data_IF_091785960581
#
_entry.id   IF_091785960581
#
_cell.length_a   1.000
_cell.length_b   1.000
_cell.length_c   1.000
_cell.angle_alpha   90.00
_cell.angle_beta   90.00
_cell.angle_gamma   90.00
#
_symmetry.space_group_name_H-M   'P 1'
#
loop_
_entity.id
_entity.type
_entity.pdbx_description
1 polymer ?
#
# COMPACT_ATOMS: atom_id res chain seq x y z
N UNK A 1 -18.23 29.36 -27.60
CA UNK A 1 -17.86 30.07 -26.37
C UNK A 1 -16.24 30.20 -26.17
N UNK A 2 -15.75 31.14 -26.30
CA UNK A 2 -14.31 30.83 -25.39
C UNK A 2 -13.97 31.50 -23.89
N UNK A 3 -13.50 30.84 -23.64
CA UNK A 3 -13.91 30.95 -21.40
C UNK A 3 -12.38 31.28 -21.72
N UNK A 4 -12.80 32.53 -20.77
CA UNK A 4 -11.74 33.87 -20.71
C UNK A 4 -10.68 33.02 -19.62
N UNK A 5 -9.50 32.41 -20.04
CA UNK A 5 -8.26 32.25 -19.33
C UNK A 5 -7.71 33.25 -18.16
N UNK A 6 -7.36 33.27 -16.91
CA UNK A 6 -6.53 33.91 -16.63
C UNK A 6 -4.99 33.61 -16.61
N UNK A 7 -4.57 34.88 -16.87
CA UNK A 7 -3.03 35.09 -17.23
C UNK A 7 -2.24 34.39 -15.91
N UNK A 8 -1.68 33.40 -15.99
CA UNK A 8 -0.67 33.24 -15.38
C UNK A 8 0.60 34.20 -14.71
N UNK A 9 0.25 34.47 -13.51
CA UNK A 9 1.27 35.63 -13.25
C UNK A 9 3.00 35.00 -13.76
N UNK A 10 3.98 35.89 -14.44
CA UNK A 10 5.62 34.74 -14.75
C UNK A 10 5.87 35.17 -13.03
N UNK A 11 5.99 34.32 -12.62
CA UNK A 11 6.88 33.90 -11.44
C UNK A 11 7.81 32.78 -12.40
N UNK A 12 9.10 33.76 -11.97
CA UNK A 12 10.39 32.82 -12.92
C UNK A 12 10.69 31.97 -11.81
N UNK A 13 10.52 30.54 -12.18
CA UNK A 13 10.56 28.89 -11.35
C UNK A 13 12.16 28.92 -11.21
N UNK A 14 12.34 28.63 -10.06
CA UNK A 14 13.78 28.77 -9.32
C UNK A 14 13.65 26.99 -8.76
N UNK A 15 14.57 26.59 -8.36
CA UNK A 15 14.38 25.65 -8.07
C UNK A 15 14.31 25.43 -6.58
N UNK A 16 13.24 24.99 -5.79
CA UNK A 16 13.07 25.23 -4.29
C UNK A 16 11.80 25.58 -4.27
N UNK A 17 10.71 25.90 -5.24
CA UNK A 17 9.40 26.59 -5.49
C UNK A 17 8.50 25.39 -4.68
N UNK A 18 7.89 25.47 -3.39
CA UNK A 18 6.94 25.11 -2.97
C UNK A 18 5.43 24.72 -4.41
N UNK A 19 5.56 23.97 -4.67
CA UNK A 19 4.77 23.15 -5.69
C UNK A 19 3.21 23.74 -4.61
N UNK A 20 2.09 24.45 -5.19
CA UNK A 20 1.07 24.60 -4.25
C UNK A 20 0.12 23.39 -4.38
N UNK A 21 -0.52 23.25 -3.67
CA UNK A 21 -1.77 22.18 -3.49
C UNK A 21 -2.88 22.75 -3.98
N UNK A 22 -3.64 21.66 -4.34
CA UNK A 22 -4.99 21.81 -5.05
C UNK A 22 -6.18 22.23 -3.67
N UNK A 23 -6.80 23.19 -4.08
CA UNK A 23 -7.90 23.74 -3.02
C UNK A 23 -9.16 22.45 -2.95
N UNK A 24 -9.29 21.60 -4.10
CA UNK A 24 -10.28 20.77 -4.13
C UNK A 24 -10.23 20.03 -3.07
N UNK A 25 -11.36 19.24 -3.30
CA UNK A 25 -11.89 18.26 -1.94
C UNK A 25 -10.89 16.76 -1.57
N UNK A 26 -10.60 16.99 -2.94
CA UNK A 26 -9.46 15.83 -3.05
C UNK A 26 -8.24 15.85 -2.29
N UNK A 27 -7.84 16.81 -2.11
CA UNK A 27 -6.73 17.28 -1.35
C UNK A 27 -6.50 17.13 0.63
N UNK A 28 -8.01 17.12 1.08
CA UNK A 28 -8.14 16.55 2.17
C UNK A 28 -8.15 15.15 2.32
N UNK A 29 -8.72 14.39 1.10
CA UNK A 29 -8.61 12.88 1.08
C UNK A 29 -7.22 12.26 0.77
N UNK A 30 -6.08 13.09 0.34
CA UNK A 30 -4.67 12.85 -0.05
C UNK A 30 -4.05 13.20 1.40
N UNK A 31 -4.28 14.36 2.15
CA UNK A 31 -4.14 14.29 3.96
C UNK A 31 -4.27 13.06 4.99
N UNK A 32 -5.42 12.97 4.56
CA UNK A 32 -5.89 11.91 5.71
C UNK A 32 -5.17 10.28 4.82
N UNK A 33 -4.49 10.14 3.89
CA UNK A 33 -3.89 9.15 3.58
C UNK A 33 -2.43 9.04 3.46
N UNK A 34 -2.22 10.44 4.06
CA UNK A 34 0.02 10.91 4.46
C UNK A 34 0.18 11.64 3.26
N UNK A 35 -0.62 11.89 2.10
CA UNK A 35 0.39 12.21 0.49
C UNK A 35 -0.31 13.51 0.91
N UNK A 36 -0.73 14.11 -0.62
CA UNK A 36 -0.67 15.90 -0.65
C UNK A 36 -1.01 15.65 -1.98
N UNK A 37 -1.97 16.66 -2.20
CA UNK A 37 -2.56 17.25 -3.76
C UNK A 37 -1.33 17.90 -4.32
N UNK A 38 -1.12 18.28 -5.73
CA UNK A 38 -0.59 19.27 -6.68
C UNK A 38 -1.42 19.99 -7.64
N UNK A 39 -1.20 21.14 -7.45
CA UNK A 39 -2.37 22.18 -8.61
C UNK A 39 -1.06 22.67 -9.57
N UNK A 40 -1.32 21.89 -10.91
CA UNK A 40 -0.09 22.07 -11.93
C UNK A 40 -0.69 22.90 -12.99
N UNK A 41 0.02 24.06 -12.79
CA UNK A 41 -0.44 25.61 -13.57
C UNK A 41 -0.18 25.25 -14.66
N UNK A 42 1.60 25.23 -14.86
CA UNK A 42 2.07 24.70 -16.10
C UNK A 42 3.05 23.77 -16.86
N UNK A 43 3.21 23.32 -17.73
CA UNK A 43 3.76 22.18 -18.16
C UNK A 43 5.34 22.27 -17.77
N UNK A 44 5.94 23.21 -17.37
CA UNK A 44 7.46 23.42 -16.63
C UNK A 44 7.24 22.89 -15.07
N UNK A 45 6.36 22.79 -14.28
CA UNK A 45 5.91 22.44 -13.12
C UNK A 45 5.64 20.52 -13.06
N UNK A 46 4.84 20.51 -14.41
CA UNK A 46 4.79 18.93 -14.41
C UNK A 46 5.45 17.83 -13.87
N UNK A 47 7.57 18.41 -14.41
CA UNK A 47 8.26 17.61 -14.36
C UNK A 47 8.60 17.46 -12.96
N UNK A 48 8.57 19.01 -12.20
CA UNK A 48 8.86 18.91 -10.85
C UNK A 48 7.81 18.35 -10.24
N UNK A 49 6.81 17.91 -10.39
CA UNK A 49 5.38 17.04 -9.83
C UNK A 49 5.74 15.62 -9.48
N UNK A 50 6.32 15.17 -11.13
CA UNK A 50 6.67 13.76 -11.38
C UNK A 50 7.67 13.30 -10.54
N UNK A 51 8.85 14.24 -10.45
CA UNK A 51 10.32 13.76 -9.83
C UNK A 51 10.03 13.86 -8.14
N UNK A 52 8.73 14.50 -8.08
CA UNK A 52 8.60 14.66 -6.36
C UNK A 52 8.20 13.35 -6.02
N UNK A 53 7.04 12.71 -7.22
CA UNK A 53 6.08 11.80 -6.85
C UNK A 53 7.27 10.55 -7.15
N UNK A 54 7.87 10.77 -7.64
CA UNK A 54 8.94 9.29 -8.23
C UNK A 54 9.89 9.05 -6.90
N UNK A 55 10.42 10.35 -6.43
CA UNK A 55 11.17 10.60 -5.14
C UNK A 55 10.29 9.73 -3.53
N UNK A 56 8.77 10.11 -3.59
CA UNK A 56 8.07 9.87 -2.29
C UNK A 56 7.92 8.41 -2.86
N UNK A 57 7.70 7.82 -4.12
CA UNK A 57 7.39 6.37 -4.21
C UNK A 57 8.57 5.29 -4.35
N UNK A 58 9.91 5.67 -4.17
CA UNK A 58 10.95 5.49 -3.60
C UNK A 58 11.44 5.60 -2.21
N UNK A 59 10.41 6.12 -1.67
CA UNK A 59 10.98 6.05 0.12
C UNK A 59 10.22 5.15 0.55
N UNK A 60 11.11 3.95 1.32
CA UNK A 60 11.12 3.04 1.94
C UNK A 60 10.28 3.07 3.49
N UNK A 61 9.16 3.84 3.68
CA UNK A 61 8.93 4.36 4.94
C UNK A 61 7.42 3.14 5.64
N UNK A 62 7.14 4.14 6.40
CA UNK A 62 5.86 3.73 6.93
C UNK A 62 4.82 5.15 7.47
N UNK A 63 3.86 5.11 7.41
CA UNK A 63 2.86 6.24 7.70
C UNK A 63 2.47 6.27 9.41
N UNK A 64 2.86 7.02 10.27
CA UNK A 64 2.67 6.93 11.95
C UNK A 64 2.08 8.07 12.03
N UNK A 65 1.08 8.06 12.92
CA UNK A 65 0.72 9.22 13.80
C UNK A 65 0.90 9.62 15.16
N UNK A 66 1.78 10.57 15.08
CA UNK A 66 2.41 10.71 16.53
C UNK A 66 1.17 11.73 17.19
N UNK A 67 1.36 11.46 18.76
CA UNK A 67 0.48 11.97 19.66
C UNK A 67 1.03 12.50 20.66
N UNK A 68 1.02 14.37 21.22
CA UNK A 68 1.42 14.35 22.52
C UNK A 68 0.38 13.79 23.64
N UNK A 69 1.33 13.53 24.84
CA UNK A 69 -0.31 13.64 25.97
C UNK A 69 1.09 14.23 27.19
N UNK A 70 0.31 14.95 27.98
CA UNK A 70 0.29 15.54 29.12
C UNK A 70 1.26 16.82 28.99
N UNK A 71 1.93 17.48 29.60
CA UNK A 71 2.37 18.65 29.65
C UNK A 71 3.57 19.25 28.63
N UNK A 72 3.27 20.12 28.78
CA UNK A 72 4.46 20.64 27.20
C UNK A 72 5.77 20.84 27.71
N UNK A 73 7.21 20.61 27.22
CA UNK A 73 8.16 20.44 27.74
C UNK A 73 8.39 21.78 28.01
N UNK A 74 9.26 22.22 28.99
CA UNK A 74 9.74 23.49 30.18
C UNK A 74 10.58 23.86 28.53
N UNK A 75 10.89 25.17 28.47
CA UNK A 75 11.03 26.33 27.39
C UNK A 75 12.47 25.93 27.63
N UNK A 76 13.11 25.99 26.27
CA UNK A 76 14.73 25.80 25.78
C UNK A 76 15.86 26.35 27.14
N UNK A 77 16.52 25.95 27.66
CA UNK A 77 17.40 26.74 28.64
C UNK A 77 18.26 28.05 28.09
N UNK A 78 18.69 28.29 26.64
CA UNK A 78 18.43 29.38 26.29
C UNK A 78 17.43 30.02 27.12
N UNK A 79 16.97 30.32 26.62
CA UNK A 79 15.51 31.29 27.17
C UNK A 79 15.67 31.43 28.79
N UNK A 80 16.00 31.03 29.36
CA UNK A 80 15.64 31.28 30.91
C UNK A 80 16.84 32.10 31.23
N UNK A 81 17.95 32.69 30.51
CA UNK A 81 19.50 33.48 30.87
C UNK A 81 19.03 34.80 30.77
N UNK A 82 17.46 34.89 29.54
CA UNK A 82 17.45 36.42 28.87
C UNK A 82 16.16 36.55 29.78
N UNK A 83 15.43 36.06 30.80
CA UNK A 83 14.39 36.31 31.34
C UNK A 83 15.37 36.90 33.33
N UNK A 84 16.55 36.53 34.08
CA UNK A 84 16.95 36.63 34.78
C UNK A 84 18.43 37.14 34.65
N UNK A 85 18.89 38.28 34.80
CA UNK A 85 19.38 39.27 35.31
C UNK A 85 19.67 41.03 35.09
N UNK A 86 19.15 41.49 35.54
CA UNK A 86 20.12 43.10 35.48
C UNK A 86 19.70 43.52 37.33
N UNK A 87 20.69 44.43 38.04
CA UNK A 87 20.19 44.91 39.27
C UNK A 87 19.60 45.99 39.09
N UNK A 88 18.49 46.39 40.04
CA UNK A 88 17.52 47.79 39.99
C UNK A 88 18.28 48.75 40.08
N UNK A 89 18.26 49.95 39.54
CA UNK A 89 17.98 51.38 40.02
C UNK A 89 16.51 51.77 39.76
N UNK A 90 15.73 52.72 40.79
CA UNK A 90 14.77 52.93 40.42
C UNK A 90 14.35 53.95 39.37
N UNK A 91 14.08 54.94 38.25
CA UNK A 91 13.11 55.68 38.09
C UNK A 91 11.73 55.56 37.55
N UNK A 92 10.73 56.32 37.77
CA UNK A 92 9.53 56.42 37.22
C UNK A 92 9.25 56.86 36.03
N UNK A 93 8.65 56.46 35.57
CA UNK A 93 7.77 57.61 34.50
C UNK A 93 7.29 56.91 32.92
N UNK A 94 6.05 57.00 32.69
CA UNK A 94 5.93 56.91 31.03
C UNK A 94 5.87 55.99 30.27
N UNK A 95 4.47 55.76 29.56
CA UNK A 95 4.30 54.72 28.25
C UNK A 95 5.38 54.82 27.36
N UNK A 96 5.44 54.51 26.41
CA UNK A 96 4.94 53.78 25.45
C UNK A 96 5.17 52.18 24.92
N UNK A 97 4.07 52.10 23.91
CA UNK A 97 3.95 50.83 23.27
C UNK A 97 5.13 49.62 23.39
N UNK A 98 4.58 48.66 24.63
CA UNK A 98 5.19 46.93 24.14
C UNK A 98 4.86 46.71 22.49
N UNK A 99 6.29 46.76 22.19
CA UNK A 99 6.19 45.52 20.69
C UNK A 99 6.69 44.65 21.44
N UNK A 100 5.36 43.23 22.17
CA UNK A 100 5.66 42.31 21.94
C UNK A 100 6.01 41.74 20.68
N UNK A 101 6.85 41.31 20.69
CA UNK A 101 7.27 40.18 19.60
C UNK A 101 6.41 39.44 19.37
N UNK A 102 5.32 38.73 18.97
CA UNK A 102 4.53 37.80 18.33
C UNK A 102 5.59 36.54 18.40
N UNK A 103 5.68 36.15 19.50
CA UNK A 103 6.01 34.56 19.03
C UNK A 103 5.41 34.13 17.93
N UNK A 104 5.63 33.51 17.12
CA UNK A 104 4.95 32.59 16.03
C UNK A 104 4.16 31.75 16.66
N UNK A 105 3.29 31.68 16.28
CA UNK A 105 2.53 31.02 16.30
C UNK A 105 2.28 29.53 17.10
N UNK A 106 2.30 29.53 18.09
CA UNK A 106 2.42 27.76 18.38
C UNK A 106 1.17 27.27 18.19
N UNK A 107 0.82 26.81 16.87
CA UNK A 107 -0.47 26.19 16.19
C UNK A 107 -0.69 24.87 16.61
N UNK A 108 0.59 24.47 17.52
CA UNK A 108 0.00 22.91 18.11
C UNK A 108 0.22 22.22 17.11
N UNK A 109 0.50 22.35 16.03
CA UNK A 109 0.42 20.81 15.23
C UNK A 109 1.65 20.06 15.22
N UNK A 110 2.52 20.41 15.92
CA UNK A 110 3.59 19.52 16.37
C UNK A 110 3.15 18.20 17.38
N UNK A 111 1.95 18.81 18.05
CA UNK A 111 1.29 17.81 19.01
C UNK A 111 0.59 16.76 18.59
N UNK A 112 0.66 16.95 16.94
CA UNK A 112 -0.83 16.37 16.36
C UNK A 112 -0.62 16.00 14.99
N UNK A 113 0.48 14.98 14.90
CA UNK A 113 1.46 14.44 13.18
C UNK A 113 1.31 13.43 12.42
N UNK A 114 0.77 13.23 11.22
CA UNK A 114 0.79 12.25 10.88
C UNK A 114 2.28 12.33 9.73
N UNK A 115 3.50 11.98 10.34
CA UNK A 115 4.43 11.44 9.13
C UNK A 115 4.96 10.24 8.83
N UNK A 116 6.01 10.38 8.16
CA UNK A 116 6.42 8.88 7.77
C UNK A 116 7.84 8.84 8.47
N UNK A 117 7.78 7.07 8.92
CA UNK A 117 9.32 6.88 9.69
C UNK A 117 10.09 5.96 8.57
N UNK A 118 11.18 5.81 8.03
CA UNK A 118 11.69 5.56 7.51
C UNK A 118 13.02 4.31 7.64
N UNK A 119 13.54 3.46 7.88
CA UNK A 119 14.62 2.70 7.82
C UNK A 119 15.83 3.22 7.19
N UNK A 120 17.12 4.02 7.65
CA UNK A 120 18.01 4.00 6.87
C UNK A 120 18.91 2.29 6.08
N UNK A 121 18.32 1.84 6.29
CA UNK A 121 18.95 0.22 5.94
C UNK A 121 18.44 0.03 4.95
N UNK A 122 18.89 0.16 3.71
CA UNK A 122 18.04 0.23 2.59
C UNK A 122 18.07 -1.69 2.32
N UNK A 123 17.98 -2.48 2.91
CA UNK A 123 17.53 -3.53 2.31
C UNK A 123 16.39 -4.07 2.75
N UNK A 124 15.14 -4.53 1.75
CA UNK A 124 13.51 -4.36 1.93
C UNK A 124 13.26 -5.67 2.15
N UNK A 125 14.34 -6.62 2.59
CA UNK A 125 14.29 -8.09 3.77
C UNK A 125 14.24 -7.66 5.22
N UNK A 126 14.57 -6.67 5.68
CA UNK A 126 14.53 -5.99 7.36
C UNK A 126 13.43 -5.74 7.66
N UNK A 127 12.85 -6.67 8.54
CA UNK A 127 11.58 -6.26 9.27
C UNK A 127 11.24 -5.85 10.29
N UNK A 128 12.44 -5.10 10.67
CA UNK A 128 12.60 -4.77 12.45
C UNK A 128 12.96 -6.09 13.24
N UNK A 129 13.08 -5.67 14.53
CA UNK A 129 13.16 -6.81 15.63
C UNK A 129 11.85 -6.33 16.23
N UNK A 130 11.01 -5.20 16.38
CA UNK A 130 10.07 -4.93 17.70
C UNK A 130 9.15 -4.48 16.93
N UNK A 131 7.83 -5.32 17.26
CA UNK A 131 6.82 -4.45 16.41
C UNK A 131 6.69 -2.96 17.75
N UNK A 132 5.53 -2.52 16.65
CA UNK A 132 4.45 -1.26 17.79
C UNK A 132 3.70 -1.88 18.18
N UNK A 133 3.39 -1.56 19.52
CA UNK A 133 2.15 -2.11 20.51
C UNK A 133 0.87 -1.83 19.54
N UNK A 134 -0.14 -2.96 19.61
CA UNK A 134 -1.18 -3.23 19.66
C UNK A 134 -2.02 -1.91 20.64
N UNK A 135 -3.40 -1.57 20.41
CA UNK A 135 -4.43 -0.34 20.90
C UNK A 135 -5.08 -1.19 22.17
N UNK A 136 -4.67 -2.34 22.25
CA UNK A 136 -5.46 -3.15 23.25
C UNK A 136 -4.34 -4.53 23.81
N UNK A 137 -5.32 -4.86 24.58
CA UNK A 137 -4.32 -6.19 25.46
C UNK A 137 -4.73 -7.65 24.58
N UNK A 138 -3.80 -8.62 23.71
CA UNK A 138 -4.16 -9.58 23.58
C UNK A 138 -4.61 -10.28 24.45
N UNK A 139 -6.15 -10.61 24.34
CA UNK A 139 -6.62 -12.07 25.76
C UNK A 139 -7.11 -13.07 24.76
N UNK A 140 -6.36 -14.55 24.82
CA UNK A 140 -6.80 -15.60 24.91
C UNK A 140 -8.43 -15.97 24.52
N UNK A 141 -9.71 -15.46 25.77
CA UNK A 141 -10.52 -15.35 25.42
C UNK A 141 -11.12 -14.59 24.43
N UNK A 142 -10.90 -13.71 23.89
CA UNK A 142 -11.47 -12.61 22.81
C UNK A 142 -11.86 -13.76 21.79
N UNK A 143 -13.12 -13.32 21.55
CA UNK A 143 -14.13 -13.78 20.71
C UNK A 143 -13.57 -13.26 19.36
N UNK A 144 -13.52 -11.94 19.14
CA UNK A 144 -13.48 -10.80 18.05
C UNK A 144 -12.11 -10.07 18.66
N UNK A 145 -11.54 -9.61 17.27
CA UNK A 145 -10.50 -8.63 17.45
C UNK A 145 -10.96 -7.01 17.26
N UNK A 146 -10.50 -5.88 18.18
CA UNK A 146 -10.95 -4.95 17.53
C UNK A 146 -10.57 -4.23 16.41
N UNK A 147 -11.25 -3.36 15.77
CA UNK A 147 -10.84 -2.42 14.28
C UNK A 147 -9.47 -2.04 14.94
N UNK A 148 -8.63 -1.90 13.84
CA UNK A 148 -7.29 -1.05 13.77
C UNK A 148 -7.36 0.15 12.92
N UNK A 149 -7.02 0.96 13.33
CA UNK A 149 -6.11 2.42 12.29
C UNK A 149 -5.75 1.80 11.52
N UNK A 150 -5.61 2.29 10.35
CA UNK A 150 -4.92 2.14 9.12
C UNK A 150 -3.01 2.61 9.66
N UNK A 151 -3.37 3.76 10.37
CA UNK A 151 -1.83 4.41 10.45
C UNK A 151 -1.78 4.23 12.21
N UNK A 152 -1.15 3.84 12.83
CA UNK A 152 -0.95 3.27 14.25
C UNK A 152 -0.78 4.92 14.92
N UNK A 153 -0.92 4.91 15.98
CA UNK A 153 -1.37 5.90 16.73
C UNK A 153 -0.21 5.44 17.72
N UNK A 154 0.90 6.60 17.69
CA UNK A 154 2.00 6.46 18.68
C UNK A 154 1.86 7.52 19.68
N UNK A 155 1.66 7.70 20.70
CA UNK A 155 1.64 8.79 21.96
C UNK A 155 2.85 8.84 22.48
N UNK A 156 3.44 10.02 22.85
CA UNK A 156 4.75 10.78 23.60
C UNK A 156 4.24 11.66 24.73
N UNK A 157 5.41 11.56 25.88
CA UNK A 157 5.69 12.38 26.87
C UNK A 157 6.48 13.18 26.72
N UNK A 158 6.64 14.60 27.14
CA UNK A 158 7.34 15.31 27.07
C UNK A 158 8.41 15.40 28.15
N UNK A 159 8.22 14.36 29.01
CA UNK A 159 9.03 14.05 30.27
C UNK A 159 11.02 13.62 29.48
N UNK A 160 11.56 14.83 29.71
CA UNK A 160 13.04 14.51 29.61
C UNK A 160 13.67 12.87 30.06
N UNK A 161 14.05 12.50 29.63
CA UNK A 161 14.55 11.49 30.16
C UNK A 161 15.98 10.78 29.46
N UNK A 162 17.16 10.36 30.03
CA UNK A 162 18.26 9.88 29.52
C UNK A 162 18.06 8.65 28.34
N UNK A 163 18.78 8.46 27.20
CA UNK A 163 18.45 7.37 26.13
C UNK A 163 19.22 6.07 26.54
N UNK A 164 18.35 5.08 27.39
CA UNK A 164 18.46 4.05 27.81
C UNK A 164 18.45 3.01 26.53
N UNK A 165 20.43 2.37 26.43
CA UNK A 165 20.41 1.95 25.30
C UNK A 165 21.46 1.01 25.47
N UNK A 166 21.45 -0.57 25.06
CA UNK A 166 22.71 -1.97 25.51
C UNK A 166 22.74 -2.49 23.87
N UNK A 167 24.21 -1.63 23.92
CA UNK A 167 24.26 -1.85 22.38
C UNK A 167 24.58 -3.62 22.03
N UNK A 168 24.48 -4.65 22.78
CA UNK A 168 24.06 -5.88 22.49
C UNK A 168 22.87 -6.30 21.98
N UNK A 169 21.63 -5.72 22.64
CA UNK A 169 20.92 -5.73 23.04
C UNK A 169 19.42 -5.46 21.28
N UNK A 170 19.42 -6.02 20.71
CA UNK A 170 19.05 -5.22 19.53
C UNK A 170 18.12 -4.77 19.55
N UNK A 171 17.51 -3.19 18.81
CA UNK A 171 16.36 -1.83 18.56
C UNK A 171 16.95 -2.35 17.60
N UNK A 172 15.47 -0.76 17.08
CA UNK A 172 15.26 -0.55 15.31
C UNK A 172 15.03 1.00 15.30
N UNK A 173 15.66 1.52 14.41
CA UNK A 173 15.85 2.91 14.59
C UNK A 173 15.03 3.29 13.30
N UNK A 174 14.32 4.28 13.05
CA UNK A 174 13.70 4.55 12.07
C UNK A 174 13.48 6.26 11.76
N UNK A 175 14.03 6.88 11.06
CA UNK A 175 14.06 8.24 10.74
C UNK A 175 12.98 8.78 10.16
N UNK A 176 12.68 10.03 11.34
CA UNK A 176 11.40 10.49 10.75
C UNK A 176 11.37 11.37 9.21
N UNK A 177 10.35 11.62 8.58
CA UNK A 177 10.48 12.49 8.07
C UNK A 177 10.28 14.48 8.47
N UNK A 178 10.77 15.32 7.84
CA UNK A 178 10.36 16.84 7.97
C UNK A 178 9.34 16.85 8.45
N UNK A 179 8.63 17.01 9.88
CA UNK A 179 7.29 18.07 9.76
C UNK A 179 7.47 18.75 10.97
N UNK A 180 6.37 19.35 11.14
CA UNK A 180 6.44 20.19 12.74
C UNK A 180 6.79 19.62 13.91
N UNK A 181 6.67 18.43 14.21
CA UNK A 181 7.06 17.59 15.46
C UNK A 181 8.92 17.55 15.28
N UNK A 182 9.43 17.25 14.21
CA UNK A 182 10.71 17.34 14.20
C UNK A 182 11.62 18.86 14.27
N UNK A 183 10.61 19.38 13.80
CA UNK A 183 11.04 20.98 13.70
C UNK A 183 11.58 21.03 15.04
N UNK A 184 10.42 21.23 15.75
CA UNK A 184 9.69 21.43 17.46
C UNK A 184 10.85 21.07 18.15
N UNK A 185 11.34 19.74 17.68
CA UNK A 185 12.52 18.61 18.77
C UNK A 185 13.74 19.32 18.08
N UNK A 186 13.99 19.65 17.07
CA UNK A 186 15.12 20.26 16.49
C UNK A 186 15.66 21.38 17.19
N UNK A 187 14.70 22.68 17.24
CA UNK A 187 14.88 23.61 17.81
C UNK A 187 15.47 24.03 19.44
N UNK A 188 14.91 22.91 20.21
CA UNK A 188 15.10 22.80 21.33
C UNK A 188 16.63 22.59 21.88
N UNK A 189 17.55 21.58 20.14
CA UNK A 189 19.32 21.75 20.34
C UNK A 189 19.36 20.58 21.87
N UNK A 190 18.74 19.99 21.85
CA UNK A 190 19.11 19.14 23.11
C UNK A 190 19.56 17.57 22.36
N UNK A 191 20.56 17.18 21.77
CA UNK A 191 20.54 16.24 21.30
C UNK A 191 20.99 14.71 21.96
N UNK A 192 20.88 15.23 23.69
CA UNK A 192 21.43 14.02 24.61
C UNK A 192 20.18 13.96 25.34
N UNK A 193 18.65 14.17 24.90
CA UNK A 193 17.66 13.66 25.91
C UNK A 193 16.56 13.37 24.45
N UNK A 194 16.04 12.40 25.34
CA UNK A 194 14.53 12.18 24.36
C UNK A 194 13.04 11.71 25.43
N UNK A 195 12.51 11.68 24.59
CA UNK A 195 10.54 11.55 24.98
C UNK A 195 10.78 10.50 24.88
N UNK A 196 10.31 9.54 25.73
CA UNK A 196 9.16 8.29 25.57
C UNK A 196 8.13 8.14 24.76
N UNK A 197 7.69 7.04 24.10
CA UNK A 197 6.76 6.94 23.61
C UNK A 197 6.01 5.38 23.90
N UNK A 198 4.98 5.21 23.69
CA UNK A 198 3.53 4.51 24.45
C UNK A 198 2.63 4.69 23.51
N UNK A 199 1.77 3.29 23.58
CA UNK A 199 0.11 3.29 22.61
C UNK A 199 -0.76 2.81 23.94
N UNK A 200 -2.01 3.61 23.67
CA UNK A 200 -2.58 3.26 24.21
C UNK A 200 -3.21 2.23 24.74
N UNK A 201 -3.84 1.58 25.94
CA UNK A 201 -4.41 0.34 26.13
C UNK A 201 -3.49 -0.78 25.72
N UNK A 202 -2.21 -0.64 25.37
CA UNK A 202 -1.04 -2.03 24.99
C UNK A 202 -0.76 -2.63 26.57
N UNK A 203 -1.39 -1.92 27.45
CA UNK A 203 -0.68 -2.55 28.68
C UNK A 203 -1.82 -3.87 28.81
N UNK A 204 -1.83 -4.52 30.55
CA UNK A 204 -2.99 -5.31 31.01
C UNK A 204 -3.85 -4.68 31.40
N UNK A 205 -4.83 -4.72 31.40
CA UNK A 205 -6.29 -4.25 31.98
C UNK A 205 -6.42 -4.01 33.70
N UNK A 206 -6.26 -2.37 33.71
CA UNK A 206 -6.07 -1.89 35.14
C UNK A 206 -4.75 -1.83 35.26
N UNK A 207 -3.44 -1.44 34.21
CA UNK A 207 -2.49 -0.76 34.18
C UNK A 207 -1.88 0.34 32.84
N UNK A 208 -1.38 1.17 33.47
CA UNK A 208 -0.85 2.02 33.13
C UNK A 208 -0.01 1.46 31.34
N UNK A 209 -0.42 2.27 30.25
CA UNK A 209 0.66 1.89 29.17
C UNK A 209 2.07 1.95 29.29
N UNK A 210 3.37 1.21 29.03
CA UNK A 210 4.15 0.94 29.45
C UNK A 210 5.09 1.88 28.28
N UNK A 211 6.04 2.20 27.90
CA UNK A 211 7.38 2.58 26.93
C UNK A 211 7.46 1.62 25.89
N UNK A 212 7.77 1.75 24.88
CA UNK A 212 8.12 0.90 23.80
C UNK A 212 9.04 1.45 22.86
N UNK A 213 9.34 2.51 23.26
CA UNK A 213 10.70 3.24 22.62
C UNK A 213 10.72 4.61 22.83
N UNK A 214 11.27 5.76 21.92
CA UNK A 214 11.41 6.88 22.48
C UNK A 214 12.05 7.95 20.95
N UNK A 215 11.29 8.76 20.94
CA UNK A 215 12.05 9.96 19.84
C UNK A 215 13.16 10.76 20.32
N UNK A 216 14.16 10.86 19.33
CA UNK A 216 15.35 11.44 19.86
C UNK A 216 16.09 12.26 18.95
N UNK A 217 16.32 13.33 19.04
CA UNK A 217 17.26 14.23 17.86
C UNK A 217 18.36 13.36 17.72
N UNK A 218 18.75 13.39 16.27
CA UNK A 218 20.21 13.25 15.63
C UNK A 218 21.58 14.13 16.48
N UNK A 219 22.47 13.43 17.03
CA UNK A 219 23.41 14.61 17.40
C UNK A 219 23.94 15.33 16.41
N UNK A 220 24.27 15.69 15.14
CA UNK A 220 24.36 16.55 14.38
C UNK A 220 23.08 17.58 13.85
N UNK A 221 21.88 17.47 15.04
CA UNK A 221 20.48 18.27 14.75
C UNK A 221 20.41 17.78 13.28
N UNK A 222 20.46 16.80 12.43
CA UNK A 222 20.07 17.54 10.74
C UNK A 222 18.65 15.73 10.74
N UNK A 223 18.06 15.22 12.01
CA UNK A 223 16.97 14.69 12.18
C UNK A 223 16.85 13.82 13.12
N UNK A 224 15.41 13.80 13.73
CA UNK A 224 14.92 13.18 14.36
C UNK A 224 14.31 11.70 14.20
N UNK A 225 14.59 11.03 15.11
CA UNK A 225 14.82 9.44 14.94
C UNK A 225 13.81 8.78 15.93
N UNK A 226 13.07 7.55 15.49
CA UNK A 226 12.31 6.73 16.72
C UNK A 226 13.09 5.33 16.86
N UNK A 227 13.88 5.24 18.26
CA UNK A 227 14.24 4.33 18.41
C UNK A 227 13.58 3.08 19.05
N UNK A 228 13.01 1.93 18.40
CA UNK A 228 12.08 1.02 18.99
C UNK A 228 12.96 0.00 19.96
N UNK A 229 12.16 -0.39 20.83
CA UNK A 229 12.62 -0.89 21.86
C UNK A 229 11.57 -1.85 22.38
N UNK A 230 12.47 -3.21 23.09
CA UNK A 230 11.09 -4.08 23.92
C UNK A 230 10.18 -3.15 24.53
N UNK A 231 8.94 -3.79 24.58
CA UNK A 231 7.70 -3.46 25.19
C UNK A 231 8.41 -3.36 26.82
N UNK A 232 7.65 -1.98 27.50
CA UNK A 232 8.66 -1.73 28.96
C UNK A 232 10.41 -1.55 28.81
N UNK A 233 11.04 -1.53 27.77
CA UNK A 233 11.98 -1.56 28.09
C UNK A 233 12.88 -1.05 29.32
N UNK A 234 12.70 0.45 29.77
CA UNK A 234 13.52 0.63 31.26
C UNK A 234 12.95 -0.29 32.27
N UNK A 235 12.61 -0.88 32.22
CA UNK A 235 12.85 -2.80 33.18
C UNK A 235 13.82 -3.59 32.63
N UNK A 236 13.47 -4.10 31.36
CA UNK A 236 14.38 -5.07 30.72
C UNK A 236 15.47 -4.45 30.78
N UNK A 237 16.14 -3.79 30.27
CA UNK A 237 17.47 -3.22 29.65
C UNK A 237 18.41 -3.46 31.39
N UNK A 238 17.86 -2.57 32.31
CA UNK A 238 18.93 -3.35 33.54
C UNK A 238 18.90 -4.83 34.03
N UNK A 239 17.70 -5.48 33.49
CA UNK A 239 17.86 -6.96 33.80
C UNK A 239 19.04 -7.70 32.53
N UNK A 240 19.35 -6.77 31.34
CA UNK A 240 19.97 -7.38 30.23
C UNK A 240 21.74 -7.06 31.20
N UNK A 241 21.74 -5.88 31.64
CA UNK A 241 22.97 -5.19 32.01
C UNK A 241 23.67 -6.02 33.06
N UNK A 242 22.74 -6.45 33.96
CA UNK A 242 23.10 -7.33 35.07
C UNK A 242 23.59 -8.69 35.02
N UNK A 243 23.05 -9.30 33.83
CA UNK A 243 23.66 -10.46 32.78
C UNK A 243 25.04 -10.48 32.75
N UNK A 244 25.22 -9.27 32.04
CA UNK A 244 26.30 -8.54 31.13
C UNK A 244 27.27 -7.97 32.27
N UNK A 245 26.96 -7.83 33.22
CA UNK A 245 28.00 -7.90 34.40
C UNK A 245 28.54 -8.91 35.08
N UNK A 246 27.38 -10.21 35.26
CA UNK A 246 27.73 -11.06 36.17
C UNK A 246 26.84 -12.03 35.07
N UNK A 247 27.81 -12.82 34.19
CA UNK A 247 26.91 -14.02 33.73
C UNK A 247 26.53 -15.38 34.56
N UNK A 248 26.69 -14.88 35.66
CA UNK A 248 26.34 -16.50 36.87
C UNK A 248 24.96 -15.81 37.31
N UNK A 249 24.29 -14.57 37.27
CA UNK A 249 22.89 -14.65 37.25
C UNK A 249 22.22 -15.71 35.98
N UNK A 250 22.50 -15.84 35.07
CA UNK A 250 21.82 -16.83 34.33
C UNK A 250 21.11 -18.24 34.88
N UNK A 251 21.75 -18.10 35.92
CA UNK A 251 21.22 -19.49 36.84
C UNK A 251 20.49 -19.15 38.34
N UNK A 252 20.52 -18.06 38.39
CA UNK A 252 20.06 -17.43 39.70
C UNK A 252 18.36 -17.08 39.45
N UNK A 253 17.63 -17.92 40.19
CA UNK A 253 16.21 -17.73 40.62
C UNK A 253 15.69 -16.72 40.74
N UNK A 254 16.12 -15.62 41.67
CA UNK A 254 15.73 -14.35 41.85
C UNK A 254 15.89 -13.89 40.81
N UNK A 255 16.77 -13.76 39.82
CA UNK A 255 16.71 -13.08 38.66
C UNK A 255 15.87 -13.52 37.73
N UNK A 256 15.59 -15.03 37.52
CA UNK A 256 14.55 -15.14 36.84
C UNK A 256 13.29 -15.00 36.93
N UNK A 257 12.81 -15.02 38.60
CA UNK A 257 11.59 -14.56 38.55
C UNK A 257 11.25 -13.11 38.21
N UNK A 258 12.36 -12.11 37.82
CA UNK A 258 11.78 -10.74 37.63
C UNK A 258 12.05 -10.69 36.29
N UNK A 259 12.73 -11.76 35.42
CA UNK A 259 12.85 -11.69 33.90
C UNK A 259 11.00 -12.14 33.49
N UNK A 260 10.67 -13.44 34.28
CA UNK A 260 9.59 -14.08 34.21
C UNK A 260 8.27 -12.88 34.68
N UNK A 261 8.36 -12.18 35.84
CA UNK A 261 7.40 -11.19 35.79
C UNK A 261 7.53 -10.46 35.08
N UNK A 262 8.37 -10.03 34.43
CA UNK A 262 8.66 -8.81 33.11
C UNK A 262 7.90 -9.52 31.99
N UNK A 263 8.07 -10.35 31.27
CA UNK A 263 7.33 -11.38 30.17
C UNK A 263 6.01 -11.27 30.11
N UNK A 264 5.54 -11.88 31.58
CA UNK A 264 4.16 -11.57 31.71
C UNK A 264 3.52 -10.55 31.68
N UNK A 265 4.40 -9.20 31.95
CA UNK A 265 3.49 -7.88 31.70
C UNK A 265 3.77 -7.08 30.40
N UNK A 266 4.85 -7.99 29.68
CA UNK A 266 4.34 -7.53 27.96
C UNK A 266 3.58 -8.41 27.39
N UNK A 267 2.64 -7.89 25.98
CA UNK A 267 2.06 -8.97 25.21
C UNK A 267 2.56 -10.00 24.57
N UNK A 268 1.65 -10.86 24.67
CA UNK A 268 2.07 -12.03 24.34
C UNK A 268 3.37 -12.58 23.04
N UNK A 269 2.67 -11.64 22.01
CA UNK A 269 3.07 -11.35 20.90
C UNK A 269 4.93 -10.87 20.87
N UNK A 270 5.17 -9.87 21.68
CA UNK A 270 6.53 -9.41 22.05
C UNK A 270 7.59 -11.01 22.75
N UNK A 271 6.81 -11.92 22.70
CA UNK A 271 7.72 -13.17 23.33
C UNK A 271 8.70 -13.90 22.29
N UNK A 272 8.15 -13.97 20.95
CA UNK A 272 9.01 -14.52 19.83
C UNK A 272 10.25 -13.75 19.48
N UNK A 273 10.29 -12.34 19.57
CA UNK A 273 11.18 -11.17 19.49
C UNK A 273 12.52 -11.03 20.49
N UNK A 274 11.44 -11.39 22.18
CA UNK A 274 12.46 -11.67 23.41
C UNK A 274 13.13 -12.97 22.89
N UNK A 275 12.83 -14.20 23.11
CA UNK A 275 13.24 -15.12 22.41
C UNK A 275 14.55 -14.76 21.80
N UNK A 276 14.25 -14.76 20.59
CA UNK A 276 15.50 -14.16 19.74
C UNK A 276 16.31 -13.33 19.95
N UNK A 277 15.86 -12.22 20.88
CA UNK A 277 17.11 -11.15 21.38
C UNK A 277 18.40 -12.18 22.51
N UNK A 278 17.16 -12.56 23.53
CA UNK A 278 17.98 -13.53 25.07
C UNK A 278 18.61 -14.29 24.31
N UNK A 279 18.74 -14.97 22.95
CA UNK A 279 19.17 -16.43 22.42
C UNK A 279 20.60 -15.79 22.65
N UNK A 280 21.22 -14.91 22.32
CA UNK A 280 22.48 -13.73 21.60
C UNK A 280 23.55 -14.01 23.20
N UNK A 281 22.29 -13.86 24.91
CA UNK A 281 22.82 -13.94 25.52
C UNK A 281 23.05 -15.18 26.79
N UNK A 282 22.41 -16.18 25.77
CA UNK A 282 22.53 -18.06 26.62
C UNK A 282 21.72 -18.17 27.36
N UNK A 283 20.89 -17.04 27.74
CA UNK A 283 19.71 -17.07 28.56
C UNK A 283 18.52 -18.28 28.26
N UNK A 284 18.56 -19.20 29.22
CA UNK A 284 17.26 -20.11 28.65
C UNK A 284 16.05 -20.06 30.44
N UNK A 285 15.15 -20.01 29.77
CA UNK A 285 14.54 -19.91 30.75
C UNK A 285 12.74 -20.60 30.62
N UNK A 286 12.14 -21.27 30.71
CA UNK A 286 10.67 -22.14 31.14
C UNK A 286 9.81 -21.55 29.57
N UNK A 287 9.86 -20.45 30.47
CA UNK A 287 8.78 -19.24 29.99
C UNK A 287 9.46 -18.87 28.06
N UNK A 288 10.63 -18.62 27.65
CA UNK A 288 11.10 -18.56 26.39
C UNK A 288 11.07 -19.99 25.70
N UNK A 289 11.46 -21.09 26.71
CA UNK A 289 11.16 -22.09 25.98
C UNK A 289 10.08 -22.69 25.57
N UNK A 290 8.32 -22.22 25.76
CA UNK A 290 7.38 -22.70 26.00
C UNK A 290 6.59 -22.80 24.42
N UNK A 291 6.69 -23.65 23.57
CA UNK A 291 5.87 -23.13 22.06
C UNK A 291 4.52 -22.98 22.19
N UNK A 292 4.21 -21.84 22.69
CA UNK A 292 3.05 -21.09 22.64
C UNK A 292 2.93 -20.03 20.95
N UNK A 293 2.70 -21.49 19.94
CA UNK A 293 2.45 -21.27 18.71
C UNK A 293 0.76 -20.53 18.21
N UNK A 294 0.00 -20.61 19.26
CA UNK A 294 -1.24 -20.18 19.24
C UNK A 294 -1.28 -18.82 20.34
N UNK A 295 -0.95 -17.29 19.80
CA UNK A 295 -1.06 -16.39 20.33
C UNK A 295 -2.36 -15.67 20.15
N UNK A 296 -2.82 -16.20 19.32
CA UNK A 296 -4.29 -16.03 19.66
C UNK A 296 -5.37 -17.19 19.37
N UNK A 297 -6.83 -16.94 19.88
CA UNK A 297 -7.87 -17.71 20.23
C UNK A 297 -8.02 -18.79 18.67
N UNK A 298 -8.40 -19.87 18.93
CA UNK A 298 -9.18 -20.44 17.61
C UNK A 298 -9.64 -19.90 16.47
N UNK A 299 -11.08 -19.27 17.23
CA UNK A 299 -12.03 -18.47 16.81
C UNK A 299 -11.87 -17.49 16.18
N UNK A 300 -10.75 -16.37 16.73
CA UNK A 300 -9.72 -15.25 16.62
C UNK A 300 -9.11 -15.65 14.65
N UNK A 301 -8.75 -16.84 15.31
CA UNK A 301 -7.53 -17.16 13.78
C UNK A 301 -8.42 -18.27 12.53
N UNK A 302 -9.85 -18.69 12.98
CA UNK A 302 -10.90 -19.34 11.95
C UNK A 302 -11.11 -17.78 11.13
N UNK A 303 -11.37 -16.51 12.55
CA UNK A 303 -12.49 -15.58 11.60
C UNK A 303 -10.84 -14.65 10.71
N UNK A 304 -9.74 -14.77 11.46
CA UNK A 304 -8.89 -14.10 10.63
C UNK A 304 -8.58 -14.75 8.74
N UNK A 305 -8.41 -16.17 8.88
CA UNK A 305 -8.45 -16.88 7.79
C UNK A 305 -9.61 -16.63 6.50
N UNK A 306 -10.51 -16.76 6.91
CA UNK A 306 -11.90 -16.40 6.64
C UNK A 306 -12.21 -15.01 5.87
N UNK A 307 -11.46 -14.06 6.51
CA UNK A 307 -11.77 -12.52 6.16
C UNK A 307 -10.50 -12.97 5.12
N UNK A 308 -9.69 -13.22 5.43
CA UNK A 308 -8.11 -13.16 4.35
C UNK A 308 -8.30 -13.78 2.86
N UNK A 309 -9.26 -15.16 3.21
CA UNK A 309 -9.56 -15.69 2.06
C UNK A 309 -11.34 -14.71 1.50
N UNK A 310 -12.35 -14.06 2.08
CA UNK A 310 -13.04 -13.62 1.18
C UNK A 310 -12.18 -12.29 0.92
N UNK A 311 -11.49 -11.32 1.24
CA UNK A 311 -11.13 -10.31 0.66
C UNK A 311 -9.91 -11.04 -0.74
N UNK A 312 -9.54 -11.96 -0.61
CA UNK A 312 -8.92 -12.45 -2.08
C UNK A 312 -9.82 -12.88 -2.87
N UNK A 313 -10.97 -13.30 -2.80
CA UNK A 313 -11.98 -13.66 -3.88
C UNK A 313 -12.64 -12.15 -4.33
N UNK A 314 -12.87 -11.10 -3.23
CA UNK A 314 -13.61 -10.19 -3.64
C UNK A 314 -12.30 -9.57 -4.74
N UNK A 315 -11.32 -9.10 -4.76
CA UNK A 315 -10.30 -8.41 -5.20
C UNK A 315 -10.23 -9.19 -6.58
N UNK A 316 -10.25 -11.03 -7.17
CA UNK A 316 -10.39 -11.57 -7.89
C UNK A 316 -11.23 -11.45 -8.89
N UNK A 317 -12.76 -11.07 -7.89
CA UNK A 317 -13.58 -10.89 -8.48
C UNK A 317 -13.84 -9.46 -9.27
N UNK A 318 -12.90 -8.77 -8.51
CA UNK A 318 -13.28 -7.02 -8.91
C UNK A 318 -12.42 -6.73 -9.76
N UNK A 319 -11.36 -7.79 -10.17
CA UNK A 319 -10.27 -7.54 -11.22
C UNK A 319 -10.93 -8.55 -12.71
N UNK A 320 -11.57 -9.76 -12.17
CA UNK A 320 -12.29 -10.13 -13.27
C UNK A 320 -13.82 -9.03 -14.12
N UNK A 321 -13.94 -8.35 -13.20
CA UNK A 321 -15.22 -7.39 -13.35
C UNK A 321 -14.71 -6.27 -13.94
N UNK A 322 -13.49 -5.77 -13.75
CA UNK A 322 -12.79 -4.84 -14.54
C UNK A 322 -12.00 -4.93 -15.97
N UNK A 323 -11.44 -6.17 -15.55
CA UNK A 323 -11.11 -6.78 -17.41
C UNK A 323 -11.65 -6.90 -18.21
N UNK A 324 -13.92 -7.67 -17.46
CA UNK A 324 -14.52 -7.60 -18.37
C UNK A 324 -15.16 -6.32 -18.85
N UNK A 325 -15.31 -5.12 -18.48
CA UNK A 325 -15.80 -3.94 -18.62
C UNK A 325 -14.77 -3.41 -19.13
N UNK A 326 -13.27 -3.22 -19.51
CA UNK A 326 -12.15 -3.03 -20.67
C UNK A 326 -12.53 -4.12 -21.86
N UNK A 327 -13.21 -5.22 -21.61
CA UNK A 327 -13.55 -5.64 -23.35
C UNK A 327 -14.95 -5.08 -23.91
N UNK A 328 -15.69 -4.58 -22.86
CA UNK A 328 -17.34 -4.46 -23.55
C UNK A 328 -16.85 -2.86 -24.29
N UNK A 329 -17.24 -2.21 -25.78
CA UNK A 329 -17.09 -1.17 -26.50
C UNK A 329 -18.02 -0.14 -25.54
N UNK A 330 -17.36 0.68 -25.03
CA UNK A 330 -18.38 2.02 -24.67
C UNK A 330 -19.85 2.52 -25.09
N UNK A 331 -20.99 1.42 -24.29
CA UNK A 331 -21.99 2.12 -24.07
C UNK A 331 -22.69 3.14 -24.06
N UNK A 332 -22.07 3.83 -25.27
CA UNK A 332 -22.27 5.66 -25.56
C UNK A 332 -24.12 5.46 -25.73
N UNK A 333 -24.95 6.51 -25.20
CA UNK A 333 -25.99 6.48 -25.32
C UNK A 333 -26.27 6.78 -27.14
N UNK A 334 -28.03 6.13 -27.45
CA UNK A 334 -27.66 5.45 -28.70
C UNK A 334 -27.77 6.39 -29.85
N UNK A 335 -27.51 7.43 -29.87
CA UNK A 335 -27.65 8.43 -30.55
C UNK A 335 -26.55 8.90 -31.74
N UNK A 336 -25.51 8.65 -31.65
CA UNK A 336 -24.38 8.45 -32.79
C UNK A 336 -23.79 7.29 -33.03
N UNK A 337 -23.70 7.80 -34.65
CA UNK A 337 -22.99 6.22 -35.72
C UNK A 337 -21.35 6.62 -35.14
N UNK A 338 -21.51 5.19 -34.78
CA UNK A 338 -19.77 5.22 -34.63
C UNK A 338 -19.17 4.59 -35.75
N UNK A 339 -18.34 5.20 -36.57
CA UNK A 339 -17.11 4.95 -37.15
C UNK A 339 -16.12 4.24 -36.55
N UNK A 340 -15.81 2.90 -36.31
CA UNK A 340 -15.06 2.38 -35.55
C UNK A 340 -13.95 1.72 -36.60
N UNK A 341 -12.33 2.05 -36.23
CA UNK A 341 -11.32 1.56 -36.82
C UNK A 341 -11.21 0.36 -36.38
N UNK A 342 -11.76 -0.89 -37.46
CA UNK A 342 -11.29 -2.46 -36.83
C UNK A 342 -10.20 -2.70 -36.51
N UNK A 343 -9.84 -3.10 -35.43
CA UNK A 343 -8.72 -3.17 -34.83
C UNK A 343 -8.10 -4.97 -34.55
N UNK A 344 -8.76 -5.55 -35.55
CA UNK A 344 -8.61 -6.77 -35.54
C UNK A 344 -7.63 -7.14 -35.90
N UNK A 345 -6.45 -8.20 -35.38
CA UNK A 345 -5.49 -8.77 -36.17
C UNK A 345 -6.09 -9.81 -37.30
N UNK A 346 -6.60 -9.35 -38.11
CA UNK A 346 -7.27 -10.59 -39.34
C UNK A 346 -6.34 -11.30 -39.72
N UNK A 347 -6.56 -12.29 -39.60
CA UNK A 347 -6.25 -14.00 -39.81
C UNK A 347 -5.86 -13.77 -41.19
N UNK A 348 -4.54 -13.89 -42.08
CA UNK A 348 -4.09 -13.96 -43.22
C UNK A 348 -5.04 -14.37 -44.44
N UNK A 349 -5.55 -15.60 -44.04
CA UNK A 349 -6.75 -16.51 -44.53
C UNK A 349 -8.27 -15.39 -44.74
N UNK A 350 -8.33 -14.76 -44.14
CA UNK A 350 -9.68 -14.02 -44.49
C UNK A 350 -9.63 -13.26 -45.63
N UNK A 351 -8.54 -12.63 -46.07
CA UNK A 351 -8.14 -12.30 -47.27
C UNK A 351 -8.27 -12.77 -48.56
N UNK A 352 -8.43 -14.15 -48.02
CA UNK A 352 -8.77 -15.27 -49.21
C UNK A 352 -10.71 -15.48 -49.18
N UNK A 353 -11.48 -15.10 -48.20
CA UNK A 353 -12.34 -15.47 -48.03
C UNK A 353 -13.52 -13.59 -47.54
N UNK A 354 -12.70 -12.95 -47.38
CA UNK A 354 -13.67 -11.37 -47.81
C UNK A 354 -12.87 -10.57 -48.28
N UNK A 355 -13.30 -9.95 -49.42
CA UNK A 355 -12.74 -9.28 -49.83
C UNK A 355 -12.52 -7.36 -49.37
N UNK A 356 -13.30 -7.49 -48.55
CA UNK A 356 -13.00 -5.71 -48.00
C UNK A 356 -12.32 -6.23 -46.94
N UNK A 357 -11.72 -6.86 -46.54
CA UNK A 357 -10.41 -7.09 -45.38
C UNK A 357 -9.22 -6.45 -46.00
N UNK A 358 -9.00 -6.60 -47.75
CA UNK A 358 -7.93 -6.59 -48.65
C UNK A 358 -7.69 -4.62 -48.52
N UNK A 359 -6.76 -4.41 -48.02
CA UNK A 359 -6.27 -3.02 -48.08
C UNK A 359 -5.75 -2.50 -49.78
N UNK A 360 -6.13 -1.43 -49.87
CA UNK A 360 -6.30 -0.82 -51.36
C UNK A 360 -4.35 -1.00 -51.68
N UNK A 361 -3.70 -0.59 -51.20
CA UNK A 361 -2.08 -1.30 -51.41
C UNK A 361 -1.76 -2.70 -51.22
N UNK A 362 -2.63 -3.52 -51.14
CA UNK A 362 -1.99 -5.25 -51.34
C UNK A 362 -3.25 -5.39 -52.22
N UNK A 363 -4.06 -4.47 -52.83
CA UNK A 363 -4.98 -4.98 -53.91
C UNK A 363 -4.59 -5.89 -54.88
N UNK A 364 -4.10 -5.46 -55.63
CA UNK A 364 -3.10 -6.35 -57.43
C UNK A 364 -2.54 -7.46 -56.85
N UNK A 365 -1.58 -7.63 -55.87
CA UNK A 365 -1.02 -8.17 -54.96
C UNK A 365 -1.55 -9.67 -54.60
N UNK A 366 -2.69 -9.09 -53.69
CA UNK A 366 -3.47 -10.12 -53.06
C UNK A 366 -4.73 -11.21 -54.32
N UNK A 367 -5.29 -9.85 -55.23
CA UNK A 367 -6.27 -10.66 -56.73
C UNK A 367 -5.37 -11.06 -57.75
N UNK A 368 -3.87 -11.08 -57.84
CA UNK A 368 -3.11 -12.14 -58.41
C UNK A 368 -2.87 -13.69 -57.85
N UNK A 369 -3.02 -13.53 -56.32
CA UNK A 369 -2.83 -14.82 -55.43
C UNK A 369 -3.85 -15.13 -55.33
N UNK A 370 -5.08 -14.41 -55.16
CA UNK A 370 -6.58 -15.13 -55.02
C UNK A 370 -6.66 -15.88 -56.81
N UNK A 371 -6.52 -15.34 -57.52
CA UNK A 371 -6.49 -15.47 -59.08
C UNK A 371 -5.54 -17.80 -59.54
N UNK A 372 -4.78 -16.79 -58.44
CA UNK A 372 -3.83 -18.82 -58.94
C UNK A 372 -4.17 -19.52 -57.52
N UNK A 373 -4.49 -18.87 -56.25
CA UNK A 373 -5.43 -20.11 -55.74
C UNK A 373 -6.48 -20.75 -55.87
N UNK A 374 -7.16 -20.17 -56.71
CA UNK A 374 -8.50 -20.51 -57.71
C UNK A 374 -8.34 -21.25 -58.70
N UNK A 375 -7.21 -20.89 -59.63
CA UNK A 375 -7.08 -21.93 -60.64
C UNK A 375 -6.48 -22.84 -60.20
N UNK A 376 -5.75 -22.84 -59.15
CA UNK A 376 -5.18 -24.45 -58.55
C UNK A 376 -6.69 -25.26 -58.20
N UNK A 377 -7.11 -24.81 -57.73
CA UNK A 377 -8.65 -25.64 -57.02
C UNK A 377 -9.59 -26.04 -58.08
N UNK A 378 -9.34 -25.13 -59.22
CA UNK A 378 -10.23 -25.55 -60.35
C UNK A 378 -9.45 -26.49 -61.31
N UNK A 379 -7.95 -27.00 -61.35
CA UNK A 379 -7.11 -28.09 -61.54
C UNK A 379 -7.49 -29.24 -61.24
N UNK A 380 -7.76 -29.09 -59.71
CA UNK A 380 -7.20 -29.83 -58.72
C UNK A 380 -8.67 -30.93 -58.27
N UNK A 381 -9.34 -29.91 -58.90
CA UNK A 381 -10.79 -30.84 -58.44
C UNK A 381 -11.56 -31.00 -59.87
N UNK A 382 -12.29 -31.69 -59.41
CA UNK A 382 -13.79 -31.88 -60.51
C UNK A 382 -14.44 -30.80 -60.32
N UNK A 383 -14.54 -29.88 -60.86
CA UNK A 383 -15.53 -28.72 -60.21
C UNK A 383 -16.85 -29.40 -60.79
N UNK A 384 -17.30 -29.48 -59.62
CA UNK A 384 -19.07 -30.36 -59.72
C UNK A 384 -19.65 -29.05 -60.42
N UNK A 385 -19.44 -27.31 -60.37
CA UNK A 385 -20.42 -26.47 -61.42
C UNK A 385 -20.36 -26.45 -62.35
N UNK A 386 -19.27 -27.21 -62.91
CA UNK A 386 -19.20 -27.29 -64.40
C UNK A 386 -19.38 -28.57 -65.39
N UNK A 387 -19.96 -29.79 -64.19
CA UNK A 387 -20.43 -30.64 -64.98
C UNK A 387 -21.74 -31.09 -64.29
N UNK A 388 -22.64 -30.36 -64.15
CA UNK A 388 -24.36 -30.19 -63.85
C UNK A 388 -24.18 -30.85 -62.46
N UNK A 389 -23.47 -30.45 -61.25
CA UNK A 389 -23.63 -30.40 -59.79
C UNK A 389 -24.56 -29.70 -58.91
N UNK A 390 -24.92 -29.79 -58.33
CA UNK A 390 -25.81 -28.78 -57.59
C UNK A 390 -25.57 -26.90 -56.66
N UNK A 391 -26.18 -26.42 -57.35
CA UNK A 391 -25.81 -25.24 -56.70
C UNK A 391 -25.29 -24.87 -55.16
N UNK A 392 -24.60 -24.52 -54.83
CA UNK A 392 -23.96 -24.24 -52.79
C UNK A 392 -22.67 -25.28 -52.50
N UNK A 393 -22.23 -25.55 -53.22
CA UNK A 393 -21.14 -26.05 -52.88
C UNK A 393 -19.70 -25.20 -52.61
N UNK A 394 -19.12 -24.98 -51.60
CA UNK A 394 -18.31 -24.38 -50.56
C UNK A 394 -16.53 -24.63 -51.30
N UNK A 395 -15.99 -24.15 -51.75
CA UNK A 395 -14.81 -23.89 -52.31
C UNK A 395 -13.60 -23.88 -51.17
N UNK A 396 -13.09 -24.87 -50.71
CA UNK A 396 -11.91 -24.64 -49.33
C UNK A 396 -10.82 -24.25 -50.12
N UNK A 397 -10.42 -22.57 -49.81
CA UNK A 397 -9.38 -22.14 -50.53
C UNK A 397 -8.15 -22.47 -49.90
N UNK A 398 -6.88 -22.68 -50.04
CA UNK A 398 -5.58 -23.13 -49.24
C UNK A 398 -5.72 -21.79 -48.78
N UNK A 399 -4.89 -21.70 -46.88
CA UNK A 399 -4.24 -21.16 -46.34
C UNK A 399 -3.27 -20.26 -46.62
N UNK A 400 -2.74 -18.91 -46.55
CA UNK A 400 -1.95 -17.96 -46.96
C UNK A 400 -0.29 -18.64 -46.87
N UNK A 401 -0.04 -19.23 -45.66
CA UNK A 401 0.73 -20.27 -45.72
C UNK A 401 1.40 -20.84 -46.58
N UNK A 402 0.91 -21.62 -47.02
CA UNK A 402 0.91 -22.90 -48.02
C UNK A 402 1.25 -22.52 -49.59
N UNK A 403 0.26 -21.38 -50.00
CA UNK A 403 0.69 -20.76 -51.43
C UNK A 403 2.06 -20.28 -51.71
N UNK A 404 2.86 -19.58 -50.08
CA UNK A 404 3.81 -18.94 -50.34
C UNK A 404 5.18 -19.97 -49.96
N UNK A 405 4.69 -21.49 -49.58
CA UNK A 405 5.65 -22.36 -50.01
C UNK A 405 5.80 -22.70 -51.26
N UNK A 406 4.92 -22.77 -52.25
CA UNK A 406 5.22 -23.13 -53.63
C UNK A 406 6.38 -22.76 -54.11
N UNK A 407 7.28 -23.19 -55.13
CA UNK A 407 8.03 -22.95 -55.73
C UNK A 407 8.24 -22.34 -56.92
N UNK A 408 8.30 -21.04 -56.81
CA UNK A 408 8.19 -19.98 -57.72
C UNK A 408 9.64 -20.35 -58.80
N UNK A 409 9.34 -21.45 -59.84
CA UNK A 409 9.55 -22.15 -60.89
C UNK A 409 9.22 -21.12 -62.24
N UNK A 410 9.80 -20.68 -63.18
CA UNK A 410 9.35 -20.15 -64.43
C UNK A 410 10.20 -20.93 -65.08
N UNK A 411 9.78 -21.48 -66.48
CA UNK A 411 9.75 -22.05 -67.56
C UNK A 411 10.67 -23.91 -67.24
N UNK A 412 10.13 -24.38 -68.23
CA UNK A 412 10.59 -25.77 -69.34
C UNK A 412 11.27 -27.40 -69.02
N UNK A 413 11.30 -27.96 -69.28
CA UNK A 413 12.13 -29.32 -69.94
C UNK A 413 11.85 -30.40 -68.32
N UNK A 414 11.28 -31.25 -68.75
CA UNK A 414 12.17 -32.98 -68.57
C UNK A 414 12.81 -33.21 -67.43
N UNK A 415 12.39 -34.49 -67.64
CA UNK A 415 13.01 -35.63 -66.94
C UNK A 415 13.67 -36.17 -65.21
N UNK A 416 12.93 -36.96 -64.83
CA UNK A 416 13.88 -37.76 -63.74
C UNK A 416 13.67 -38.87 -62.56
N UNK A 417 12.99 -39.55 -62.34
CA UNK A 417 13.17 -40.44 -61.62
C UNK A 417 12.69 -40.54 -60.11
N UNK A 418 12.61 -41.61 -59.48
CA UNK A 418 12.94 -41.99 -58.46
C UNK A 418 12.34 -41.85 -56.71
N UNK A 419 11.73 -43.38 -56.75
CA UNK A 419 11.94 -43.51 -55.09
C UNK A 419 12.77 -43.56 -54.24
N UNK A 420 12.94 -43.47 -53.19
CA UNK A 420 11.99 -43.60 -51.90
C UNK A 420 12.10 -43.29 -50.71
N UNK A 421 10.61 -43.51 -49.94
CA UNK A 421 10.65 -43.06 -48.74
C UNK A 421 10.94 -44.07 -47.70
N UNK A 422 11.39 -43.76 -46.48
CA UNK A 422 11.52 -45.03 -45.16
C UNK A 422 10.23 -44.35 -44.33
N UNK A 423 10.02 -45.37 -43.59
CA UNK A 423 8.73 -45.62 -42.60
C UNK A 423 8.33 -45.70 -41.34
N UNK A 424 7.14 -45.50 -41.16
CA UNK A 424 6.55 -45.71 -39.53
C UNK A 424 6.98 -44.90 -38.48
N UNK A 425 6.00 -44.32 -37.79
CA UNK A 425 5.31 -45.23 -37.11
C UNK A 425 3.80 -44.75 -36.39
N UNK A 426 3.00 -45.15 -36.16
CA UNK A 426 0.89 -45.74 -35.71
C UNK A 426 1.00 -45.03 -34.31
N UNK A 427 -0.16 -44.49 -33.90
CA UNK A 427 -0.66 -44.85 -32.17
C UNK A 427 -2.27 -44.83 -32.29
N UNK A 428 -2.69 -45.46 -31.73
CA UNK A 428 -4.11 -45.60 -32.12
C UNK A 428 -4.80 -46.13 -30.01
N UNK A 429 -6.34 -46.13 -30.17
CA UNK A 429 -7.44 -45.57 -30.27
C UNK A 429 -8.48 -45.31 -28.74
N UNK A 430 -9.41 -44.59 -29.27
CA UNK A 430 -11.28 -45.17 -28.51
C UNK A 430 -11.55 -45.39 -26.87
N UNK A 431 -13.14 -44.49 -27.42
CA UNK A 431 -14.18 -44.77 -26.94
C UNK A 431 -14.55 -44.54 -25.34
N UNK A 432 -15.91 -44.34 -24.66
CA UNK A 432 -17.03 -43.93 -25.22
C UNK A 432 -18.35 -44.39 -24.05
N UNK A 433 -19.18 -42.79 -23.89
CA UNK A 433 -20.41 -43.35 -23.49
C UNK A 433 -20.44 -42.95 -21.52
N UNK A 434 -21.26 -42.55 -21.22
CA UNK A 434 -23.07 -42.86 -21.01
C UNK A 434 -23.60 -41.76 -19.92
N UNK A 435 -25.70 -41.23 -20.31
CA UNK A 435 -25.92 -40.78 -19.05
C UNK A 435 -26.66 -41.53 -18.20
N UNK A 436 -27.17 -41.13 -17.11
CA UNK A 436 -27.87 -41.13 -16.50
C UNK A 436 -28.97 -39.69 -15.43
N UNK A 437 -29.85 -39.58 -15.52
CA UNK A 437 -31.38 -39.63 -14.23
C UNK A 437 -30.92 -38.02 -13.20
N UNK A 438 -32.29 -37.55 -13.04
CA UNK A 438 -32.10 -36.64 -11.86
C UNK A 438 -33.25 -37.45 -10.84
N UNK A 439 -33.06 -36.51 -9.52
CA UNK A 439 -33.80 -36.91 -8.60
C UNK A 439 -33.24 -35.50 -7.77
N UNK A 440 -34.81 -35.23 -6.86
CA UNK A 440 -35.34 -33.93 -6.33
C UNK A 440 -34.98 -33.53 -4.61
N UNK A 441 -34.84 -32.69 -4.26
CA UNK A 441 -35.04 -32.35 -2.84
C UNK A 441 -34.94 -30.91 -2.21
N UNK A 442 -35.99 -30.80 -1.89
CA UNK A 442 -36.20 -29.17 -0.91
C UNK A 442 -35.34 -28.28 -0.15
N UNK A 443 -35.41 -27.37 -0.11
CA UNK A 443 -34.70 -26.03 1.08
C UNK A 443 -35.76 -24.89 0.71
N UNK A 444 -36.31 -24.44 2.45
CA UNK A 444 -36.35 -23.32 2.65
C UNK A 444 -36.59 -21.82 1.94
N UNK A 445 -36.95 -21.45 2.29
CA UNK A 445 -37.46 -19.59 2.02
C UNK A 445 -36.20 -18.98 2.48
N UNK A 446 -35.35 -18.31 1.66
CA UNK A 446 -34.20 -17.40 1.89
C UNK A 446 -34.98 -15.76 1.20
N UNK A 447 -34.97 -14.83 1.85
CA UNK A 447 -34.75 -13.24 1.39
C UNK A 447 -33.93 -13.34 0.21
N UNK A 448 -34.11 -13.08 -0.95
CA UNK A 448 -33.32 -12.34 -2.09
C UNK A 448 -32.29 -11.34 -1.74
N UNK A 449 -30.82 -11.99 -2.02
CA UNK A 449 -29.31 -11.28 -1.77
C UNK A 449 -29.79 -10.13 -2.39
N UNK A 450 -29.60 -8.88 -2.49
CA UNK A 450 -29.44 -7.92 -3.20
C UNK A 450 -28.04 -7.74 -3.63
N UNK A 451 -27.78 -8.04 -5.12
CA UNK A 451 -26.71 -7.52 -5.42
C UNK A 451 -26.09 -5.45 -4.97
N UNK A 452 -25.37 -5.44 -4.37
CA UNK A 452 -24.66 -4.16 -4.15
C UNK A 452 -24.98 -3.16 -5.76
N UNK A 453 -25.71 -2.53 -5.82
CA UNK A 453 -25.32 -1.53 -6.68
C UNK A 453 -24.22 -0.92 -6.88
N UNK A 454 -24.21 0.30 -8.16
CA UNK A 454 -23.24 1.36 -7.85
C UNK A 454 -23.76 1.98 -6.37
N UNK A 455 -22.36 2.59 -6.28
CA UNK A 455 -23.01 3.58 -5.11
C UNK A 455 -23.95 4.81 -5.11
N UNK A 456 -24.72 4.82 -4.24
CA UNK A 456 -25.73 5.91 -4.86
C UNK A 456 -25.07 7.49 -4.42
N UNK A 457 -25.96 8.22 -5.60
CA UNK A 457 -25.39 9.51 -5.70
C UNK A 457 -25.11 10.67 -4.89
N UNK A 458 -26.28 10.03 -3.59
CA UNK A 458 -25.82 10.55 -2.15
C UNK A 458 -24.93 10.15 -0.79
N UNK A 459 -24.37 8.94 -1.59
CA UNK A 459 -23.59 8.50 -0.23
C UNK A 459 -22.31 9.02 0.17
N UNK A 460 -21.66 10.22 -0.59
CA UNK A 460 -20.72 11.21 0.15
C UNK A 460 -21.53 12.18 0.96
N UNK A 461 -22.81 12.42 0.77
CA UNK A 461 -23.82 13.35 2.03
C UNK A 461 -24.01 12.34 2.82
N UNK A 462 -24.09 11.22 2.99
CA UNK A 462 -24.64 10.58 4.38
C UNK A 462 -23.65 10.06 5.06
N UNK A 463 -22.09 9.77 4.69
CA UNK A 463 -21.18 10.08 5.23
C UNK A 463 -20.72 11.47 6.09
N UNK A 464 -21.28 12.11 5.66
CA UNK A 464 -21.12 13.82 5.88
C UNK A 464 -21.95 14.15 7.12
N UNK A 465 -23.06 13.09 7.54
CA UNK A 465 -24.07 13.66 8.57
C UNK A 465 -23.59 12.26 9.53
N UNK A 466 -22.59 11.03 9.55
CA UNK A 466 -22.37 10.67 10.46
C UNK A 466 -20.97 11.49 11.10
N UNK A 467 -20.13 12.28 10.46
CA UNK A 467 -19.24 13.10 10.93
C UNK A 467 -20.05 14.37 11.48
N UNK A 468 -20.84 14.91 11.28
CA UNK A 468 -22.07 15.88 11.88
C UNK A 468 -22.05 15.58 13.25
N UNK A 469 -22.69 13.93 13.62
CA UNK A 469 -23.35 13.46 14.17
C UNK A 469 -22.03 13.20 15.93
N UNK A 470 -20.61 13.18 15.31
CA UNK A 470 -20.00 12.89 16.08
C UNK A 470 -19.24 14.02 16.53
N UNK A 471 -19.43 15.07 15.83
CA UNK A 471 -19.51 16.37 16.46
C UNK A 471 -20.06 17.55 17.03
N UNK A 472 -21.37 16.31 17.21
CA UNK A 472 -22.39 17.29 17.32
C UNK A 472 -23.50 17.14 19.01
N UNK A 473 -22.72 16.46 19.53
CA UNK A 473 -22.93 16.51 21.49
C UNK A 473 -22.38 16.36 22.50
N UNK A 474 -21.59 17.88 22.30
CA UNK A 474 -20.95 18.19 23.73
C UNK A 474 -20.32 19.71 24.13
N UNK A 475 -22.06 20.24 24.11
CA UNK A 475 -21.79 21.56 24.55
C UNK A 475 -23.14 22.12 25.20
N UNK A 476 -23.30 22.82 26.22
CA UNK A 476 -24.39 23.65 26.56
C UNK A 476 -25.92 22.63 27.22
N UNK A 477 -25.78 22.82 28.43
CA UNK A 477 -26.80 22.83 29.18
C UNK A 477 -26.69 22.62 30.70
N UNK A 478 -26.10 23.77 31.09
CA UNK A 478 -26.11 24.25 32.52
C UNK A 478 -26.75 25.15 32.62
N UNK A 479 -28.05 25.73 33.13
CA UNK A 479 -28.82 26.89 33.61
C UNK A 479 -29.85 26.34 34.90
N UNK A 480 -29.35 27.44 36.12
CA UNK A 480 -29.48 26.95 37.02
C UNK A 480 -29.39 26.30 38.08
#
# INVERSE_FOLDING_TARGET
>A
MRLSGSLPSNAKIVSGMNIPFDNSPIDAMCAATGGRSFCITSHKMLGVCVDTIVQKMQQHGALVHFQQVGADPAPPISERINGAVENGVAKRNGEVEGMSKKSVADDGGWRNVLTTISSRVSSRSYLGNWPIPEVFWPDKNMMSLPPRKAHPTIMFRCDDCDPLVCQEFPFDKYELEPSPLTQFILERKQPNVCWQVFVANSSQPGTNAAPFGYLKAATNLQSVNLFLMPYNYPILLPLVEEIKQDPRLRTNQAWKLRLEKYIASAPCYYLAPLKKAFQRFNVTTSTLESDHSSQYSYNVLSYITKMKHTAREEFESNCTTVASALQQPANLPSNMIQISESKTRSIPSIKFRNPFEIKRSQLIDQVEKMRINLGLHLRDTNVSALIGGKPGTNIKLHHAEDLHNLPKSIAVDEVGEGNILGVASKGDTHKKRSNSSSVTSQSSSRPPRRKPGPLARNALSLWRIDEQYQFGVFNGNIQQ
#
